data_IF_889762853813
#
_entry.id   IF_889762853813
#
_cell.length_a   1.000
_cell.length_b   1.000
_cell.length_c   1.000
_cell.angle_alpha   90.00
_cell.angle_beta   90.00
_cell.angle_gamma   90.00
#
_symmetry.space_group_name_H-M   'P 1'
#
loop_
_entity.id
_entity.type
_entity.pdbx_description
1 polymer ?
#
# COMPACT_ATOMS: atom_id res chain seq x y z
N UNK A 1 -5.75 -2.26 -3.85
CA UNK A 1 -5.56 -1.02 -4.23
C UNK A 1 -6.58 -0.74 -3.31
N UNK A 2 -6.04 0.99 -3.21
CA UNK A 2 -6.38 1.54 -2.48
C UNK A 2 -7.28 2.48 -2.20
N UNK A 3 -8.26 2.28 -3.27
CA UNK A 3 -9.62 2.92 -3.44
C UNK A 3 -11.35 1.73 -3.02
N UNK A 4 -11.07 0.59 -2.24
CA UNK A 4 -11.17 -0.65 -1.78
C UNK A 4 -10.85 -1.17 -0.61
N UNK A 5 -11.99 -1.28 0.31
CA UNK A 5 -11.52 -2.18 1.83
C UNK A 5 -10.72 -3.04 1.56
N UNK A 6 -9.66 -3.35 2.09
CA UNK A 6 -9.19 -4.75 1.94
C UNK A 6 -9.89 -5.75 3.13
N UNK A 7 -10.80 -5.54 3.26
CA UNK A 7 -11.17 -6.58 4.03
C UNK A 7 -12.62 -6.90 3.05
N UNK A 8 -12.83 -6.21 2.21
CA UNK A 8 -14.37 -6.52 1.48
C UNK A 8 -12.92 -7.48 -0.26
N UNK A 9 -11.99 -6.60 -0.81
CA UNK A 9 -11.96 -7.17 -1.66
C UNK A 9 -10.73 -8.19 -1.54
N UNK A 10 -9.99 -8.82 -0.62
CA UNK A 10 -8.80 -9.70 -0.21
C UNK A 10 -9.58 -10.82 -0.79
N UNK A 11 -11.09 -11.17 0.47
CA UNK A 11 -11.77 -12.39 0.52
C UNK A 11 -11.37 -12.48 -1.15
N UNK A 12 -12.50 -11.71 -1.61
CA UNK A 12 -13.53 -11.84 -2.77
C UNK A 12 -11.50 -11.98 -4.01
N UNK A 13 -11.28 -11.64 -4.21
CA UNK A 13 -9.73 -11.82 -4.69
C UNK A 13 -9.04 -14.08 -4.73
N UNK A 14 -8.90 -14.00 -3.16
CA UNK A 14 -8.95 -15.18 -2.50
C UNK A 14 -9.95 -16.02 -3.30
N UNK A 15 -11.43 -16.04 -3.31
CA UNK A 15 -12.39 -16.81 -3.98
C UNK A 15 -12.24 -16.82 -5.31
N UNK A 16 -12.20 -16.20 -6.09
CA UNK A 16 -12.08 -15.95 -7.88
C UNK A 16 -10.92 -16.48 -7.94
N UNK A 17 -9.55 -16.09 -7.70
CA UNK A 17 -7.94 -17.81 -7.78
C UNK A 17 -8.40 -18.96 -7.42
N UNK A 18 -8.01 -19.80 -8.72
CA UNK A 18 -7.64 -20.70 -8.52
C UNK A 18 -6.38 -21.31 -7.28
N UNK A 19 -6.18 -22.22 -6.87
CA UNK A 19 -4.72 -22.86 -5.54
C UNK A 19 -3.71 -22.13 -7.05
N UNK A 20 -2.67 -21.97 -6.65
CA UNK A 20 -1.68 -21.85 -7.35
C UNK A 20 -1.82 -20.69 -7.93
N UNK A 21 -2.79 -19.86 -7.86
CA UNK A 21 -3.11 -18.51 -8.92
C UNK A 21 -2.21 -17.44 -8.22
N UNK A 22 -1.92 -16.60 -8.79
CA UNK A 22 -1.07 -15.30 -7.89
C UNK A 22 -2.13 -13.74 -8.03
N UNK A 23 -1.54 -13.24 -6.80
CA UNK A 23 -2.16 -11.84 -6.87
C UNK A 23 -0.91 -10.87 -6.59
N UNK A 24 -0.68 -10.23 -7.53
CA UNK A 24 0.16 -9.08 -7.74
C UNK A 24 -0.71 -7.74 -7.15
N UNK A 25 -0.48 -6.39 -6.48
CA UNK A 25 -1.39 -5.50 -5.95
C UNK A 25 0.04 -4.74 -5.80
N UNK A 26 -0.60 -3.03 -6.02
CA UNK A 26 0.87 -1.60 -5.34
C UNK A 26 -1.08 -1.27 -4.27
N UNK A 27 0.20 -0.92 -3.50
CA UNK A 27 -0.77 0.49 -2.97
C UNK A 27 0.26 1.43 -2.26
N UNK A 28 0.19 2.75 -1.57
CA UNK A 28 0.86 3.75 -1.01
C UNK A 28 1.57 3.22 -0.29
N UNK A 29 3.24 2.89 -0.43
CA UNK A 29 4.36 2.89 0.79
C UNK A 29 4.05 3.19 1.93
N UNK A 30 3.94 2.48 3.18
CA UNK A 30 3.18 2.71 4.50
C UNK A 30 3.76 3.67 5.19
N UNK A 31 4.72 3.94 5.00
CA UNK A 31 5.94 5.14 5.30
C UNK A 31 5.50 6.34 4.71
N UNK A 32 5.07 6.49 3.19
CA UNK A 32 4.65 7.52 3.10
C UNK A 32 3.21 8.20 3.67
N UNK A 33 2.16 7.48 3.74
CA UNK A 33 1.14 7.27 3.84
C UNK A 33 1.41 7.72 5.61
N UNK A 34 2.12 7.55 6.06
CA UNK A 34 2.38 8.15 7.39
C UNK A 34 2.70 9.37 7.36
N UNK A 35 3.49 9.92 6.54
CA UNK A 35 4.12 11.19 6.37
C UNK A 35 3.53 12.18 5.68
N UNK A 36 2.40 11.57 4.93
CA UNK A 36 1.49 12.50 4.25
C UNK A 36 0.70 13.23 4.72
N UNK A 37 0.69 14.69 4.28
CA UNK A 37 -0.58 15.66 4.53
C UNK A 37 -1.44 15.23 3.62
N UNK A 38 -2.99 16.32 3.73
CA UNK A 38 -3.84 16.02 2.32
C UNK A 38 -3.22 16.47 1.01
N UNK A 39 -2.11 17.20 0.90
CA UNK A 39 -1.66 17.00 -0.46
C UNK A 39 -0.42 16.29 -1.08
N UNK A 40 0.47 15.95 0.17
CA UNK A 40 1.78 15.46 -0.01
C UNK A 40 2.91 15.19 1.14
N UNK A 41 3.51 14.50 0.77
CA UNK A 41 4.49 13.69 1.53
C UNK A 41 5.40 14.79 2.55
N UNK A 42 5.19 15.18 3.39
CA UNK A 42 6.15 16.17 4.22
C UNK A 42 7.34 15.39 5.66
N UNK A 43 8.06 16.17 6.16
CA UNK A 43 8.84 15.85 6.90
C UNK A 43 8.12 15.76 8.47
N UNK A 44 8.25 14.61 8.97
CA UNK A 44 8.40 13.88 10.04
C UNK A 44 6.51 12.93 10.24
N UNK A 45 5.39 12.28 11.23
CA UNK A 45 4.53 11.33 11.31
C UNK A 45 3.49 12.76 11.24
N UNK A 46 2.75 12.09 10.35
CA UNK A 46 1.13 12.88 10.50
C UNK A 46 -0.14 12.16 11.00
N UNK A 47 0.08 10.98 11.05
CA UNK A 47 -0.77 10.13 11.69
C UNK A 47 -0.33 8.93 12.29
N UNK A 48 -0.69 8.65 13.43
CA UNK A 48 -0.77 6.95 13.95
C UNK A 48 -0.33 6.06 13.40
N UNK A 49 0.52 4.87 13.09
CA UNK A 49 -0.09 3.76 12.16
C UNK A 49 -0.56 2.77 13.47
N UNK A 50 -0.32 2.82 14.12
CA UNK A 50 -1.82 1.66 14.84
C UNK A 50 -3.06 2.04 14.60
N UNK A 51 -4.15 1.25 14.45
CA UNK A 51 -5.42 1.36 13.93
C UNK A 51 -5.72 1.93 12.70
N UNK A 52 -4.53 2.53 11.43
CA UNK A 52 -4.79 2.53 10.23
C UNK A 52 -5.48 1.64 9.45
N UNK A 53 -6.86 2.31 8.68
CA UNK A 53 -7.35 1.42 7.79
C UNK A 53 -8.27 2.70 7.00
N UNK A 54 -9.15 3.23 7.17
CA UNK A 54 -10.00 4.05 6.42
C UNK A 54 -9.45 5.40 6.71
N UNK A 55 -8.89 5.96 5.09
CA UNK A 55 -8.40 7.55 5.25
C UNK A 55 -9.67 8.25 4.52
N UNK A 56 -10.06 9.89 5.22
CA UNK A 56 -10.71 10.48 4.06
C UNK A 56 -10.07 11.72 3.71
N UNK A 57 -10.17 12.41 2.83
CA UNK A 57 -9.13 13.90 2.14
C UNK A 57 -9.97 14.56 2.40
N UNK A 58 -9.53 15.63 2.74
CA UNK A 58 -10.50 16.78 3.10
C UNK A 58 -10.36 17.99 1.83
N UNK A 59 -9.22 17.51 1.04
CA UNK A 59 -9.00 17.96 -0.14
C UNK A 59 -9.63 18.07 -1.52
N UNK A 60 -10.35 16.81 -1.40
CA UNK A 60 -10.90 16.22 -2.68
C UNK A 60 -12.05 15.04 -2.22
N UNK A 61 -12.74 15.32 -1.26
CA UNK A 61 -13.36 13.86 -0.23
C UNK A 61 -13.07 12.56 -0.78
N UNK A 62 -11.81 12.24 -1.12
CA UNK A 62 -11.51 10.73 -1.39
C UNK A 62 -11.26 9.88 -0.37
N UNK A 63 -11.50 8.60 -0.06
CA UNK A 63 -11.62 7.76 0.18
C UNK A 63 -10.61 6.98 0.26
N UNK A 64 -9.43 6.31 0.85
CA UNK A 64 -8.48 5.27 1.13
C UNK A 64 -8.37 4.56 1.70
N UNK A 65 -7.77 3.23 2.08
CA UNK A 65 -7.80 2.18 2.61
C UNK A 65 -5.96 1.92 2.32
N UNK A 66 -5.54 1.46 3.84
CA UNK A 66 -4.22 1.94 4.23
C UNK A 66 -4.05 0.71 5.10
N UNK A 67 -3.20 -0.52 5.42
CA UNK A 67 -2.90 -0.90 6.18
C UNK A 67 -1.64 -0.89 6.88
N UNK A 68 -1.58 -1.15 8.19
CA UNK A 68 0.49 -1.70 8.35
C UNK A 68 0.45 -2.68 7.93
N UNK A 69 1.71 -2.89 7.35
CA UNK A 69 2.26 -4.56 6.75
C UNK A 69 1.66 -5.70 7.54
N UNK A 70 2.40 -5.47 9.00
CA UNK A 70 1.42 -6.74 9.93
C UNK A 70 0.22 -6.91 9.36
N UNK A 71 -0.70 -5.55 9.50
CA UNK A 71 -2.37 -6.48 9.48
C UNK A 71 -2.52 -6.98 7.38
N UNK A 72 -1.70 -6.12 6.92
CA UNK A 72 -1.60 -6.73 5.44
C UNK A 72 -1.33 -8.79 5.36
N UNK A 73 -0.36 -8.76 6.04
CA UNK A 73 0.42 -10.27 6.47
C UNK A 73 -0.55 -10.83 7.28
N UNK A 74 -1.12 -10.59 8.06
CA UNK A 74 -2.69 -11.27 8.79
C UNK A 74 -3.57 -11.69 7.56
N UNK A 75 -4.31 -10.42 7.17
CA UNK A 75 -4.87 -10.80 6.47
C UNK A 75 -5.04 -11.51 5.17
N UNK A 76 -3.96 -11.28 4.73
CA UNK A 76 -3.55 -12.24 3.50
C UNK A 76 -3.64 -13.80 3.88
N UNK A 77 -2.58 -13.56 4.82
CA UNK A 77 -2.29 -15.06 5.63
C UNK A 77 -4.11 -16.20 5.38
N UNK A 78 -5.02 -15.28 6.14
CA UNK A 78 -6.15 -15.18 6.79
C UNK A 78 -7.03 -15.71 5.70
N UNK A 79 -6.66 -14.83 4.88
CA UNK A 79 -7.45 -15.99 3.28
C UNK A 79 -6.70 -16.54 2.05
N UNK A 80 -6.15 -17.40 2.70
CA UNK A 80 -5.27 -18.71 2.13
C UNK A 80 -4.31 -18.23 0.88
N UNK A 81 -3.72 -16.78 1.30
CA UNK A 81 -2.22 -16.54 0.31
C UNK A 81 -0.92 -16.74 1.08
N UNK A 82 -0.16 -17.35 0.46
CA UNK A 82 1.16 -17.61 0.81
C UNK A 82 2.01 -15.87 0.02
N UNK A 83 2.85 -14.89 1.44
CA UNK A 83 3.32 -14.28 0.81
C UNK A 83 4.54 -14.37 -0.13
N UNK A 84 5.26 -14.11 -0.99
CA UNK A 84 6.35 -14.46 -2.09
C UNK A 84 7.64 -13.26 -2.05
N UNK A 85 6.37 -11.80 -2.29
CA UNK A 85 7.68 -10.53 -1.66
C UNK A 85 6.21 -9.39 -1.07
N UNK A 86 7.45 -9.02 -0.52
CA UNK A 86 7.32 -7.19 -0.72
C UNK A 86 8.42 -6.67 -1.29
N UNK A 87 7.61 -5.93 -2.54
CA UNK A 87 8.89 -4.68 -2.87
C UNK A 87 8.82 -3.19 -2.64
N UNK A 88 9.15 -2.87 -1.91
CA UNK A 88 9.64 -1.22 -1.19
C UNK A 88 10.07 -0.63 -2.46
N UNK A 89 9.68 0.21 -3.04
CA UNK A 89 9.89 0.76 -4.50
C UNK A 89 11.04 1.95 -4.53
N UNK A 90 12.71 1.72 -4.88
CA UNK A 90 13.35 2.60 -4.99
C UNK A 90 13.38 3.55 -6.27
N UNK A 91 13.35 5.17 -6.52
CA UNK A 91 13.37 5.62 -7.32
C UNK A 91 15.31 5.40 -7.99
N UNK A 92 15.36 4.92 -9.40
CA UNK A 92 16.80 5.27 -9.69
C UNK A 92 17.79 6.61 -9.38
N UNK A 93 19.04 6.55 -9.52
CA UNK A 93 19.92 7.51 -9.93
C UNK A 93 19.31 8.37 -11.07
N UNK A 94 19.13 9.75 -10.86
CA UNK A 94 18.88 10.30 -12.34
C UNK A 94 17.57 10.90 -12.37
N UNK A 95 16.70 9.95 -11.53
CA UNK A 95 15.05 9.97 -11.58
C UNK A 95 14.59 11.36 -11.56
N UNK A 96 13.77 11.52 -12.11
CA UNK A 96 12.70 12.95 -12.22
C UNK A 96 11.40 12.51 -11.86
N UNK A 97 10.44 13.34 -11.25
CA UNK A 97 8.88 12.93 -11.44
C UNK A 97 8.41 14.42 -11.30
N UNK A 98 6.90 14.01 -12.37
CA UNK A 98 6.02 15.44 -12.31
C UNK A 98 4.52 15.49 -11.07
N UNK A 99 5.14 14.34 -10.08
CA UNK A 99 4.40 14.22 -9.50
C UNK A 99 4.24 15.36 -8.43
N UNK A 100 3.28 15.34 -7.91
CA UNK A 100 3.09 16.65 -6.59
C UNK A 100 2.63 16.27 -5.38
N UNK A 101 2.45 15.01 -4.85
CA UNK A 101 2.22 14.15 -3.84
C UNK A 101 3.88 13.39 -3.25
N UNK A 102 4.73 13.26 -3.75
CA UNK A 102 6.28 12.63 -3.65
C UNK A 102 7.32 13.26 -4.26
N UNK A 103 8.49 14.06 -3.90
CA UNK A 103 9.39 14.10 -4.47
C UNK A 103 10.24 13.29 -5.33
N UNK A 104 11.49 13.00 -6.23
CA UNK A 104 12.46 12.84 -6.38
C UNK A 104 13.25 12.18 -5.69
N UNK A 105 14.09 13.22 -4.54
CA UNK A 105 14.63 12.97 -3.52
C UNK A 105 14.03 12.32 -1.95
N UNK A 106 12.47 12.11 -2.08
CA UNK A 106 11.38 11.61 -1.42
C UNK A 106 12.16 9.64 -1.84
N UNK A 107 11.37 9.55 -3.06
CA UNK A 107 11.23 8.48 -3.85
C UNK A 107 12.95 7.43 -3.76
N UNK A 108 13.70 8.73 -3.60
CA UNK A 108 15.24 7.76 -3.83
C UNK A 108 15.56 7.21 -2.08
N UNK A 109 14.93 7.65 -1.22
CA UNK A 109 15.33 7.40 0.08
C UNK A 109 14.28 6.46 1.17
N UNK A 110 12.84 6.58 0.43
CA UNK A 110 11.52 5.78 0.95
C UNK A 110 10.87 5.76 -0.12
N UNK A 111 10.16 4.80 0.18
CA UNK A 111 9.33 3.92 -0.69
C UNK A 111 8.27 4.91 -1.19
N UNK A 112 7.66 5.51 -2.17
CA UNK A 112 6.42 6.37 -2.28
C UNK A 112 5.39 5.00 -2.22
N UNK A 113 5.97 3.82 -2.85
CA UNK A 113 4.73 3.20 -3.48
C UNK A 113 5.55 1.84 -3.01
N UNK A 114 4.64 0.56 -3.39
CA UNK A 114 4.85 -0.89 -2.28
C UNK A 114 4.19 -2.02 -3.54
N UNK A 115 4.44 -2.90 -3.70
CA UNK A 115 4.22 -4.24 -4.07
C UNK A 115 3.98 -5.16 -3.70
N UNK A 116 2.99 -5.74 -3.38
CA UNK A 116 2.69 -6.97 -3.05
C UNK A 116 2.36 -8.18 -3.86
N UNK A 117 3.42 -9.35 -3.53
CA UNK A 117 3.24 -10.61 -4.59
C UNK A 117 2.94 -11.38 -4.01
N UNK A 118 1.68 -12.17 -3.88
CA UNK A 118 1.60 -13.33 -2.86
C UNK A 118 0.91 -14.23 -3.93
N UNK A 119 0.95 -15.84 -3.30
CA UNK A 119 -0.16 -16.98 -4.44
C UNK A 119 -1.13 -17.57 -3.56
N UNK A 120 -2.61 -18.01 -4.04
CA UNK A 120 -2.97 -18.61 -3.57
C UNK A 120 -2.62 -20.08 -3.35
N UNK A 121 -2.85 -20.63 -2.10
CA UNK A 121 -2.24 -22.16 -1.67
C UNK A 121 -3.43 -22.42 -0.75
N UNK A 122 -4.18 -22.44 -0.74
CA UNK A 122 -5.38 -22.93 -0.12
C UNK A 122 -6.95 -22.54 -0.48
#
# INVERSE_FOLDING_TARGET
SIWCDPYAWIPEASRLLRVGGELMFLVNGLLAVLCMDAVATQPGMQRPQFGLHRLEWDDDDSVEFHLPHGEWIRLLRANGFEIGRLLELQAPEGATTTSTWTTASWAKQWPSEEVWHVRKVR
#
